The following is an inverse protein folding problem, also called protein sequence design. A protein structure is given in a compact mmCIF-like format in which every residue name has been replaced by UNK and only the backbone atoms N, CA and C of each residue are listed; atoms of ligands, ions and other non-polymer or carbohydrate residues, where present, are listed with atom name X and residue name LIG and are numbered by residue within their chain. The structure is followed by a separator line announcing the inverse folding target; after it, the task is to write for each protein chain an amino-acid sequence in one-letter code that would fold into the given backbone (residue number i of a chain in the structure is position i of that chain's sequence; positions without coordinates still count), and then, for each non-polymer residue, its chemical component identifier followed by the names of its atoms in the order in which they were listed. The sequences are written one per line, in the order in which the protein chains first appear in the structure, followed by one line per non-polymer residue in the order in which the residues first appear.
data_IF_767095485604
#
_entry.id   IF_767095485604
#
_cell.length_a   1.000
_cell.length_b   1.000
_cell.length_c   1.000
_cell.angle_alpha   90.00
_cell.angle_beta   90.00
_cell.angle_gamma   90.00
#
_symmetry.space_group_name_H-M   'P 1'
#
loop_
_entity.id
_entity.type
_entity.pdbx_description
1 polymer ?
#
# COMPACT_ATOMS: atom_id res chain seq x y z
N UNK A 1 5.27 -4.15 20.85
CA UNK A 1 5.40 -4.64 19.33
C UNK A 1 6.61 -3.91 19.15
N UNK A 2 7.31 -4.89 18.55
CA UNK A 2 8.85 -3.95 17.60
C UNK A 2 8.54 -3.60 16.41
N UNK A 3 8.74 -2.34 15.59
CA UNK A 3 8.52 -2.01 13.80
C UNK A 3 9.38 -1.30 13.41
N UNK A 4 9.55 -2.00 12.31
CA UNK A 4 10.89 -1.24 11.04
C UNK A 4 10.07 -0.83 10.33
N UNK A 5 10.92 -0.45 9.34
CA UNK A 5 10.24 0.26 7.40
C UNK A 5 9.47 -0.72 6.80
N UNK A 6 10.41 -2.16 6.94
CA UNK A 6 10.42 -3.41 6.41
C UNK A 6 9.04 -4.64 6.63
N UNK A 7 9.32 -4.27 8.06
CA UNK A 7 8.69 -5.48 9.10
C UNK A 7 8.03 -5.18 10.25
N UNK A 8 7.51 -5.72 11.08
CA UNK A 8 6.45 -5.91 12.66
C UNK A 8 6.91 -7.28 12.76
N UNK A 9 7.41 -6.91 14.09
CA UNK A 9 7.58 -7.84 14.72
C UNK A 9 6.77 -8.25 15.83
N UNK A 10 6.60 -8.95 16.48
CA UNK A 10 5.64 -9.49 17.76
C UNK A 10 6.24 -10.74 18.72
N UNK A 11 6.48 -10.70 19.92
CA UNK A 11 6.31 -11.26 20.86
C UNK A 11 5.67 -11.19 21.89
N UNK A 12 4.67 -12.51 22.09
CA UNK A 12 3.70 -12.99 22.95
C UNK A 12 4.31 -14.01 23.80
N UNK A 13 4.47 -13.40 25.05
CA UNK A 13 4.70 -14.10 26.62
C UNK A 13 3.32 -14.80 27.10
N UNK A 14 2.77 -16.04 27.44
CA UNK A 14 2.01 -16.32 27.69
C UNK A 14 1.90 -16.73 29.34
N UNK A 15 1.43 -16.84 30.24
CA UNK A 15 1.25 -16.58 31.58
C UNK A 15 1.93 -17.89 32.11
N UNK A 16 1.93 -19.33 31.33
CA UNK A 16 2.89 -19.96 31.53
C UNK A 16 4.49 -20.11 31.71
N UNK A 17 5.09 -18.94 30.19
CA UNK A 17 6.31 -18.21 30.75
C UNK A 17 6.49 -18.87 28.95
N UNK A 18 5.63 -19.42 28.55
CA UNK A 18 6.02 -19.96 26.85
C UNK A 18 5.99 -18.31 25.92
N UNK A 19 6.82 -18.19 25.33
CA UNK A 19 7.56 -16.84 24.56
C UNK A 19 7.57 -17.27 23.08
N UNK A 20 6.63 -16.82 22.16
CA UNK A 20 6.47 -17.29 20.77
C UNK A 20 6.52 -15.40 20.07
N UNK A 21 7.54 -15.74 18.96
CA UNK A 21 8.18 -14.78 18.23
C UNK A 21 7.63 -14.85 16.68
N UNK A 22 7.17 -13.24 16.07
CA UNK A 22 6.62 -14.06 14.68
C UNK A 22 7.20 -12.24 14.29
N UNK A 23 7.26 -13.23 12.75
CA UNK A 23 8.29 -11.53 11.87
C UNK A 23 6.88 -11.63 11.01
N UNK A 24 5.95 -10.29 10.63
CA UNK A 24 5.97 -10.14 9.07
C UNK A 24 6.03 -9.19 8.22
N UNK A 25 6.33 -9.42 7.06
CA UNK A 25 6.49 -8.02 6.26
C UNK A 25 5.51 -7.56 6.07
N UNK A 26 5.71 -5.78 6.11
CA UNK A 26 4.60 -4.90 5.88
C UNK A 26 5.04 -3.86 4.79
N UNK A 27 6.42 -3.69 3.95
CA UNK A 27 6.22 -3.12 2.62
C UNK A 27 7.32 -3.98 1.94
N UNK A 28 6.90 -3.69 0.74
CA UNK A 28 7.76 -4.08 -0.32
C UNK A 28 8.67 -2.81 -1.02
N UNK A 29 8.32 -1.85 -0.87
CA UNK A 29 8.93 -0.58 -1.14
C UNK A 29 9.65 0.38 0.07
N UNK A 30 10.86 1.05 -0.31
CA UNK A 30 11.08 2.32 0.99
C UNK A 30 9.54 3.15 1.27
N UNK A 31 10.31 3.15 2.28
CA UNK A 31 9.40 4.70 2.94
C UNK A 31 9.67 5.82 2.12
N UNK A 32 8.85 6.39 1.37
CA UNK A 32 8.41 8.04 0.76
C UNK A 32 9.19 7.37 -0.76
N UNK A 33 9.45 6.34 -1.07
CA UNK A 33 9.90 6.20 -2.53
C UNK A 33 8.66 6.16 -3.36
N UNK A 34 7.96 6.58 -3.25
CA UNK A 34 5.90 6.51 -3.84
C UNK A 34 6.23 7.22 -4.68
N UNK A 35 6.50 7.34 -6.30
CA UNK A 35 6.11 8.47 -7.09
C UNK A 35 4.66 8.31 -7.72
N UNK A 36 3.72 9.23 -7.58
CA UNK A 36 2.07 9.00 -7.79
C UNK A 36 2.01 8.87 -9.36
N UNK A 37 2.84 9.94 -9.97
CA UNK A 37 2.44 9.98 -11.68
C UNK A 37 3.82 9.39 -12.33
N UNK A 38 4.42 8.42 -11.84
CA UNK A 38 5.46 7.48 -12.97
C UNK A 38 4.53 6.77 -13.94
N UNK A 39 4.99 6.65 -15.04
CA UNK A 39 4.12 6.33 -15.85
C UNK A 39 3.02 6.45 -16.33
N UNK A 40 2.36 7.45 -15.66
CA UNK A 40 0.78 7.56 -15.77
C UNK A 40 0.69 8.99 -16.71
N UNK A 41 -0.96 8.88 -16.99
CA UNK A 41 -1.10 10.13 -18.04
C UNK A 41 -1.20 10.82 -17.57
N UNK A 42 -0.75 12.39 -17.97
CA UNK A 42 -1.02 13.54 -17.51
C UNK A 42 -3.13 13.75 -17.02
N UNK A 43 -3.17 14.64 -16.45
CA UNK A 43 -5.07 14.75 -16.17
C UNK A 43 -5.30 15.47 -17.42
N UNK A 44 -6.57 15.25 -17.64
CA UNK A 44 -7.20 15.43 -18.58
C UNK A 44 -8.30 16.07 -18.60
N UNK A 45 -9.69 16.30 -19.03
CA UNK A 45 -11.27 16.57 -19.14
C UNK A 45 -11.88 16.88 -17.63
N UNK A 46 -12.08 18.13 -16.80
CA UNK A 46 -12.27 17.97 -15.20
C UNK A 46 -13.94 17.94 -15.36
N UNK A 47 -14.37 17.85 -16.84
CA UNK A 47 -15.99 17.42 -16.82
C UNK A 47 -16.25 16.28 -17.21
N UNK A 48 -15.40 15.16 -17.84
CA UNK A 48 -15.17 14.04 -17.90
C UNK A 48 -15.36 12.96 -16.48
N UNK A 49 -16.23 12.08 -16.47
CA UNK A 49 -16.30 10.81 -15.27
C UNK A 49 -15.36 10.32 -15.28
N UNK A 50 -14.15 10.02 -15.73
CA UNK A 50 -12.71 9.34 -15.95
C UNK A 50 -11.53 10.16 -14.67
N UNK A 51 -11.06 8.71 -14.17
CA UNK A 51 -10.49 9.88 -13.26
C UNK A 51 -8.88 9.47 -14.30
N UNK A 52 -7.55 10.38 -13.82
CA UNK A 52 -6.38 10.92 -14.50
C UNK A 52 -5.87 9.01 -15.29
N UNK A 53 -5.97 8.47 -14.65
CA UNK A 53 -5.32 7.17 -14.76
C UNK A 53 -6.32 6.15 -15.74
N UNK A 54 -7.47 6.34 -16.11
CA UNK A 54 -8.80 5.97 -16.76
C UNK A 54 -8.76 7.05 -18.34
N UNK A 55 -7.89 7.40 -18.88
CA UNK A 55 -7.71 7.88 -20.38
C UNK A 55 -7.80 6.51 -21.42
N UNK A 56 -8.81 7.06 -22.06
CA UNK A 56 -9.39 6.10 -23.45
C UNK A 56 -10.13 5.10 -22.88
N UNK A 57 -10.46 5.19 -21.64
CA UNK A 57 -11.87 4.30 -21.28
C UNK A 57 -12.92 4.34 -21.27
N UNK A 58 -14.05 3.88 -21.79
CA UNK A 58 -15.79 3.60 -21.87
C UNK A 58 -16.06 3.23 -20.34
N UNK A 59 -16.97 3.91 -20.03
CA UNK A 59 -17.70 3.40 -18.28
C UNK A 59 -18.45 3.11 -18.56
N UNK A 60 -19.03 1.70 -18.10
CA UNK A 60 -20.72 0.74 -18.18
C UNK A 60 -21.34 1.71 -18.03
N UNK A 61 -22.12 1.30 -18.76
CA UNK A 61 -23.89 1.93 -18.49
C UNK A 61 -24.59 1.44 -17.65
N UNK A 62 -24.95 1.54 -16.79
CA UNK A 62 -25.87 1.16 -15.88
C UNK A 62 -27.54 0.96 -16.11
#
# INVERSE_FOLDING_TARGET
PMRTDSAIMWTIKFRDGEVKRFKFPVRTTPVGSINPYDGKPAAADLDSPLLFTEAGKTLPTI
#
